data_IF_750908280759
#
_entry.id   IF_750908280759
#
_cell.length_a   1.000
_cell.length_b   1.000
_cell.length_c   1.000
_cell.angle_alpha   90.00
_cell.angle_beta   90.00
_cell.angle_gamma   90.00
#
_symmetry.space_group_name_H-M   'P 1'
#
loop_
_entity.id
_entity.type
_entity.pdbx_description
1 polymer ?
#
# COMPACT_ATOMS: atom_id res chain seq x y z
N UNK A 1 17.76 -29.32 63.50
CA UNK A 1 17.08 -28.32 63.13
C UNK A 1 18.45 -27.91 61.40
N UNK A 2 18.52 -28.25 60.87
CA UNK A 2 19.17 -27.80 59.51
C UNK A 2 19.51 -26.98 58.92
N UNK A 3 20.03 -25.70 59.37
CA UNK A 3 19.94 -24.42 58.48
C UNK A 3 20.53 -24.31 57.43
N UNK A 4 19.85 -24.84 56.02
CA UNK A 4 20.06 -24.61 54.56
C UNK A 4 20.65 -22.88 54.35
N UNK A 5 21.88 -22.67 54.21
CA UNK A 5 22.36 -20.98 53.77
C UNK A 5 22.40 -21.75 52.35
N UNK A 6 21.04 -20.55 51.54
CA UNK A 6 21.48 -20.66 50.33
C UNK A 6 22.21 -19.51 49.65
N UNK A 7 23.78 -19.78 49.26
CA UNK A 7 24.92 -18.90 48.53
C UNK A 7 23.87 -18.35 47.33
N UNK A 8 23.34 -17.15 47.57
CA UNK A 8 23.51 -16.14 46.57
C UNK A 8 24.50 -15.66 45.85
N UNK A 9 24.92 -16.97 44.70
CA UNK A 9 25.94 -16.31 44.09
C UNK A 9 24.98 -15.24 43.12
N UNK A 10 25.15 -13.92 43.17
CA UNK A 10 25.26 -12.78 42.36
C UNK A 10 26.28 -13.03 41.33
N UNK A 11 25.83 -13.27 40.23
CA UNK A 11 26.34 -13.16 38.86
C UNK A 11 26.99 -11.34 38.70
N UNK A 12 28.24 -11.55 38.72
CA UNK A 12 28.93 -10.28 38.76
C UNK A 12 28.80 -10.00 37.29
N UNK A 13 28.22 -8.92 37.17
CA UNK A 13 28.08 -8.02 35.70
C UNK A 13 28.62 -6.73 35.83
N UNK A 14 29.97 -6.88 35.30
CA UNK A 14 31.26 -5.54 34.97
C UNK A 14 32.14 -5.36 33.67
N UNK A 15 31.46 -6.41 32.72
CA UNK A 15 31.72 -6.29 31.28
C UNK A 15 31.90 -5.12 30.49
N UNK A 16 32.50 -4.62 29.69
CA UNK A 16 32.27 -3.63 29.08
C UNK A 16 32.65 -4.42 27.65
N UNK A 17 31.27 -3.75 26.87
CA UNK A 17 31.85 -3.66 25.29
C UNK A 17 31.75 -2.63 24.73
N UNK A 18 32.77 -2.83 24.21
CA UNK A 18 32.91 -0.65 23.31
C UNK A 18 33.20 -1.35 21.70
N UNK A 19 33.27 -0.26 20.43
CA UNK A 19 33.10 -0.83 19.20
C UNK A 19 32.85 0.66 19.03
N UNK A 20 32.79 0.22 17.46
CA UNK A 20 32.83 1.22 16.02
C UNK A 20 31.38 0.36 15.13
N UNK A 21 30.83 1.52 15.18
CA UNK A 21 29.81 1.03 13.60
C UNK A 21 29.78 1.63 12.83
N UNK A 22 30.29 0.47 11.51
CA UNK A 22 30.66 1.47 10.16
C UNK A 22 29.83 1.22 9.29
N UNK A 23 29.73 1.68 7.90
CA UNK A 23 28.66 1.02 6.57
C UNK A 23 29.58 0.21 6.17
N UNK A 24 29.24 -1.20 5.71
CA UNK A 24 29.96 -2.16 5.20
C UNK A 24 30.49 -1.44 3.58
N UNK A 25 29.67 -0.99 2.77
CA UNK A 25 30.10 -0.53 1.36
C UNK A 25 31.00 0.55 1.69
N UNK A 26 30.51 1.63 2.12
CA UNK A 26 31.89 2.71 2.19
C UNK A 26 32.50 2.59 3.56
N UNK A 27 32.39 1.81 4.46
CA UNK A 27 33.39 2.26 5.17
C UNK A 27 33.60 3.23 6.23
N UNK A 28 32.51 4.17 6.22
CA UNK A 28 32.88 5.35 7.00
C UNK A 28 31.57 4.59 8.41
N UNK A 29 32.37 5.43 9.27
CA UNK A 29 31.28 5.30 10.70
C UNK A 29 30.28 5.85 10.61
N UNK A 30 29.13 4.81 11.29
CA UNK A 30 27.74 5.78 11.56
C UNK A 30 27.51 6.46 12.49
N UNK A 31 27.07 7.38 12.29
CA UNK A 31 27.18 8.26 13.84
C UNK A 31 25.48 7.88 14.15
N UNK A 32 25.07 8.17 15.91
CA UNK A 32 23.52 8.06 16.16
C UNK A 32 22.66 6.15 15.76
N UNK A 33 23.91 5.35 15.28
CA UNK A 33 23.29 4.08 15.08
C UNK A 33 22.55 3.44 16.64
N UNK A 34 22.05 2.96 16.91
CA UNK A 34 20.96 2.63 18.16
C UNK A 34 21.47 0.68 18.00
N UNK A 35 22.21 0.60 19.71
CA UNK A 35 22.62 -0.97 20.04
C UNK A 35 21.53 -1.22 20.98
N UNK A 36 21.17 -1.83 20.51
CA UNK A 36 19.72 -2.77 21.68
C UNK A 36 20.71 -4.08 22.13
N UNK A 37 20.09 -4.43 23.42
CA UNK A 37 20.66 -5.85 24.27
C UNK A 37 19.19 -6.52 23.92
N UNK A 38 19.31 -7.57 23.46
CA UNK A 38 17.99 -8.76 23.13
C UNK A 38 17.57 -9.16 24.18
N UNK A 39 16.27 -9.16 24.98
CA UNK A 39 16.22 -9.64 26.10
C UNK A 39 16.42 -8.86 27.43
N UNK A 40 17.02 -7.93 27.37
CA UNK A 40 16.96 -6.54 28.53
C UNK A 40 16.31 -5.12 27.95
N UNK A 41 16.17 -4.20 29.04
CA UNK A 41 15.76 -2.89 29.13
C UNK A 41 17.21 -2.27 28.71
N UNK A 42 18.23 -2.28 28.22
CA UNK A 42 19.26 -1.67 27.81
C UNK A 42 19.58 -1.79 26.77
N UNK A 43 20.49 -0.21 26.39
CA UNK A 43 21.30 0.05 24.68
C UNK A 43 22.02 1.00 25.14
N UNK A 44 22.44 1.73 23.69
CA UNK A 44 23.22 2.16 23.45
C UNK A 44 23.02 3.29 22.32
N UNK A 45 23.76 4.44 21.65
CA UNK A 45 23.83 4.96 20.52
C UNK A 45 25.01 5.43 20.68
N UNK A 46 25.63 5.60 18.90
CA UNK A 46 27.05 5.31 18.81
C UNK A 46 26.75 6.85 18.96
N UNK A 47 28.63 7.40 19.33
CA UNK A 47 28.92 9.07 19.37
C UNK A 47 29.14 9.25 17.82
N UNK A 48 29.49 10.59 17.33
CA UNK A 48 29.20 11.48 16.29
C UNK A 48 30.77 10.51 15.33
N UNK A 49 31.66 9.69 16.03
CA UNK A 49 32.98 9.01 15.47
C UNK A 49 32.29 7.49 14.95
N UNK A 50 30.94 7.09 15.23
CA UNK A 50 30.55 5.74 15.11
C UNK A 50 30.78 4.54 16.47
N UNK A 51 31.58 5.29 17.51
CA UNK A 51 32.04 4.61 18.79
C UNK A 51 30.75 4.03 19.64
N UNK A 52 30.64 3.43 20.18
CA UNK A 52 29.67 2.48 21.41
C UNK A 52 30.43 2.28 22.49
N UNK A 53 29.85 2.17 23.68
CA UNK A 53 30.17 1.30 24.94
C UNK A 53 29.15 1.12 25.74
N UNK A 54 28.81 -0.13 25.76
CA UNK A 54 28.08 -0.98 26.89
C UNK A 54 28.68 -1.46 28.18
N UNK A 55 27.84 -0.93 29.61
CA UNK A 55 28.76 -1.51 30.73
C UNK A 55 27.36 -2.46 31.20
N UNK A 56 28.21 -3.06 33.00
CA UNK A 56 26.85 -3.50 33.23
C UNK A 56 26.82 -4.78 32.71
N UNK A 57 27.52 -5.80 31.89
CA UNK A 57 27.11 -6.75 30.65
C UNK A 57 27.48 -7.94 31.41
N UNK A 58 26.89 -9.19 31.83
CA UNK A 58 27.03 -10.35 32.64
C UNK A 58 27.63 -11.24 31.45
N UNK A 59 28.98 -12.62 32.28
CA UNK A 59 29.22 -13.37 31.56
C UNK A 59 28.07 -13.81 30.75
N UNK A 60 28.69 -14.86 29.77
CA UNK A 60 27.66 -15.80 28.86
C UNK A 60 27.41 -14.70 27.41
N UNK A 61 26.43 -15.41 26.33
CA UNK A 61 26.07 -15.26 25.37
C UNK A 61 25.12 -13.86 25.36
N UNK A 62 25.80 -13.02 24.39
CA UNK A 62 25.14 -12.23 24.20
C UNK A 62 24.42 -11.28 22.69
N UNK A 63 23.11 -10.57 22.92
CA UNK A 63 22.73 -10.61 21.40
C UNK A 63 22.41 -9.47 21.40
N UNK A 64 23.22 -8.50 20.65
CA UNK A 64 22.69 -6.91 20.13
C UNK A 64 22.18 -7.20 18.98
N UNK A 65 21.38 -6.03 18.69
CA UNK A 65 20.47 -5.65 17.50
C UNK A 65 21.25 -4.11 17.32
N UNK A 66 21.89 -3.94 16.27
CA UNK A 66 22.41 -2.65 15.82
C UNK A 66 21.78 -2.26 14.39
N UNK A 67 21.22 -1.29 14.77
CA UNK A 67 20.66 -0.20 13.22
C UNK A 67 20.71 0.92 13.20
N UNK A 68 20.58 1.53 11.99
CA UNK A 68 20.93 2.53 11.90
C UNK A 68 20.28 3.16 10.04
N UNK A 69 19.79 4.62 10.80
CA UNK A 69 18.72 5.04 9.37
C UNK A 69 19.15 4.88 7.86
N UNK A 70 20.17 4.97 7.25
CA UNK A 70 20.35 4.36 6.33
C UNK A 70 20.96 2.91 6.00
N UNK A 71 20.89 1.90 7.11
CA UNK A 71 21.64 0.61 6.73
C UNK A 71 20.15 -0.21 7.42
N UNK A 72 20.72 -1.68 6.76
CA UNK A 72 19.92 -3.09 6.94
C UNK A 72 20.43 -2.76 8.96
N UNK A 73 19.25 -3.72 9.72
CA UNK A 73 19.02 -3.98 10.86
C UNK A 73 20.11 -5.18 10.84
N UNK A 74 21.25 -5.18 11.58
CA UNK A 74 21.87 -6.52 12.26
C UNK A 74 21.67 -7.33 13.51
N UNK A 75 21.80 -8.79 13.89
CA UNK A 75 21.36 -9.13 14.82
C UNK A 75 23.52 -9.75 15.13
N UNK A 76 23.67 -9.20 16.08
CA UNK A 76 25.06 -10.11 16.59
C UNK A 76 25.27 -10.89 17.32
N UNK A 77 25.58 -12.03 17.77
CA UNK A 77 25.71 -13.13 18.97
C UNK A 77 27.02 -13.30 19.36
N UNK A 78 27.47 -13.01 20.66
CA UNK A 78 28.84 -13.71 20.98
C UNK A 78 28.66 -13.47 22.34
N UNK A 79 29.90 -13.89 23.25
CA UNK A 79 29.95 -15.11 24.44
C UNK A 79 31.06 -13.32 25.05
N UNK A 80 30.28 -12.79 25.92
CA UNK A 80 31.39 -11.81 26.58
C UNK A 80 31.59 -12.85 27.72
N UNK A 81 33.39 -12.95 27.52
CA UNK A 81 34.15 -13.31 28.59
C UNK A 81 34.97 -12.23 29.47
N UNK A 82 35.37 -11.54 28.74
CA UNK A 82 35.90 -10.53 29.08
C UNK A 82 35.59 -8.71 28.22
N UNK A 83 36.28 -7.74 28.87
CA UNK A 83 36.42 -6.45 27.78
C UNK A 83 36.35 -7.04 26.32
N UNK A 84 35.89 -6.54 25.94
CA UNK A 84 35.99 -7.00 24.08
C UNK A 84 35.53 -5.40 23.42
N UNK A 85 36.47 -5.60 22.30
CA UNK A 85 36.15 -4.07 21.36
C UNK A 85 35.84 -4.66 20.17
N UNK A 86 34.81 -4.38 19.45
CA UNK A 86 34.21 -5.07 18.03
C UNK A 86 33.97 -3.90 17.36
N UNK A 87 34.09 -4.44 15.85
CA UNK A 87 33.42 -3.30 14.50
C UNK A 87 32.60 -3.85 14.12
N UNK A 88 31.80 -3.13 13.86
CA UNK A 88 29.83 -3.61 13.54
C UNK A 88 30.03 -3.23 12.24
N UNK A 89 29.92 -3.92 11.34
CA UNK A 89 29.53 -3.54 9.91
C UNK A 89 27.99 -3.53 9.22
N UNK A 90 27.31 -2.52 9.04
CA UNK A 90 25.63 -2.63 8.72
C UNK A 90 25.81 -2.20 7.20
N UNK A 91 25.24 -3.26 6.52
CA UNK A 91 25.07 -3.44 4.97
C UNK A 91 24.04 -2.09 4.89
N UNK A 92 24.58 -1.28 3.97
CA UNK A 92 23.73 -0.17 3.12
C UNK A 92 22.67 -1.06 2.99
N UNK A 93 21.07 -0.02 3.27
CA UNK A 93 19.53 -0.08 3.13
C UNK A 93 19.67 0.34 1.58
N UNK A 94 20.40 -0.52 0.92
CA UNK A 94 19.92 -0.52 -0.71
C UNK A 94 18.26 -0.52 -0.31
N UNK A 95 17.47 0.48 -0.31
CA UNK A 95 16.40 0.73 -1.05
C UNK A 95 16.88 0.56 -2.33
N UNK A 96 16.86 -0.90 -3.10
CA UNK A 96 15.87 -0.84 -4.16
C UNK A 96 14.56 0.13 -4.08
N UNK A 97 14.66 1.46 -4.58
CA UNK A 97 13.51 1.72 -5.05
C UNK A 97 12.99 0.99 -6.57
N UNK A 98 12.20 -0.04 -6.35
CA UNK A 98 11.86 -0.96 -7.25
C UNK A 98 11.53 0.37 -8.14
N UNK A 99 12.62 0.22 -9.22
CA UNK A 99 12.74 1.24 -10.60
C UNK A 99 10.70 1.36 -10.94
N UNK A 100 10.32 2.57 -9.79
CA UNK A 100 8.96 3.03 -9.89
C UNK A 100 9.03 3.59 -11.99
N UNK A 101 9.40 2.35 -12.26
CA UNK A 101 9.07 2.21 -14.16
C UNK A 101 7.45 3.18 -13.79
N UNK A 102 8.40 4.64 -13.97
CA UNK A 102 7.23 5.53 -14.48
C UNK A 102 7.25 5.26 -15.86
N UNK A 103 6.30 4.48 -16.01
CA UNK A 103 5.49 4.49 -17.09
C UNK A 103 4.90 5.48 -17.15
N UNK A 104 5.70 6.82 -17.71
CA UNK A 104 5.30 8.46 -18.11
C UNK A 104 4.01 8.10 -19.04
N UNK A 105 3.16 7.81 -18.11
CA UNK A 105 1.88 8.62 -18.61
C UNK A 105 1.94 9.75 -19.21
N UNK A 106 1.46 9.87 -20.67
CA UNK A 106 1.84 11.11 -21.16
C UNK A 106 0.81 12.22 -20.58
N UNK A 107 0.55 12.14 -19.46
CA UNK A 107 0.14 13.03 -18.61
C UNK A 107 0.71 13.16 -17.47
N UNK A 108 1.56 12.77 -17.08
CA UNK A 108 2.70 13.02 -15.93
C UNK A 108 3.25 14.67 -16.21
N UNK A 109 3.68 14.64 -17.46
CA UNK A 109 4.20 15.84 -18.13
C UNK A 109 4.02 16.98 -17.38
N UNK A 110 2.98 17.42 -16.43
CA UNK A 110 2.67 18.39 -16.54
C UNK A 110 2.45 18.36 -15.22
N UNK A 111 3.52 19.85 -14.38
CA UNK A 111 3.85 19.78 -12.99
C UNK A 111 2.76 21.39 -12.76
N UNK A 112 1.38 21.37 -13.58
CA UNK A 112 0.95 22.21 -13.34
C UNK A 112 -0.74 21.93 -12.83
N UNK A 113 -0.97 20.27 -12.89
CA UNK A 113 -2.16 19.98 -12.44
C UNK A 113 -2.29 19.32 -11.13
N UNK A 114 -2.72 20.21 -10.55
CA UNK A 114 -3.45 19.89 -9.00
C UNK A 114 -4.42 18.22 -9.42
N UNK A 115 -3.76 17.04 -8.74
CA UNK A 115 -4.86 16.00 -8.92
C UNK A 115 -4.76 15.45 -7.35
N UNK A 116 -5.36 15.17 -7.22
CA UNK A 116 -5.72 13.66 -6.22
C UNK A 116 -5.44 12.25 -6.59
N UNK A 117 -4.43 11.85 -6.03
CA UNK A 117 -4.69 10.20 -6.40
C UNK A 117 -4.83 9.30 -5.08
N UNK A 118 -5.66 8.08 -5.29
CA UNK A 118 -5.72 7.27 -4.60
C UNK A 118 -5.11 5.79 -5.42
N UNK A 119 -4.36 5.23 -4.74
CA UNK A 119 -3.54 4.11 -4.75
C UNK A 119 -3.23 2.89 -3.67
N UNK A 120 -2.89 2.14 -4.32
CA UNK A 120 -2.38 1.21 -3.04
C UNK A 120 -3.57 0.60 -1.97
N UNK A 121 -2.93 0.93 -1.03
CA UNK A 121 -3.50 0.42 0.52
C UNK A 121 -4.95 1.57 0.42
N UNK A 122 -4.94 2.21 0.19
CA UNK A 122 -6.00 3.42 -0.22
C UNK A 122 -7.30 2.93 -0.83
N UNK A 123 -6.69 2.11 -2.08
CA UNK A 123 -7.32 1.63 -2.82
C UNK A 123 -8.00 0.35 -2.45
N UNK A 124 -6.92 -0.68 -1.88
CA UNK A 124 -7.52 -1.66 -1.21
C UNK A 124 -8.60 -1.76 0.12
N UNK A 125 -8.61 -0.63 0.80
CA UNK A 125 -9.23 -0.33 1.68
C UNK A 125 -10.61 -0.25 1.23
N UNK A 126 -11.09 0.15 0.22
CA UNK A 126 -11.96 1.02 -0.87
C UNK A 126 -12.36 -0.42 -1.36
N UNK A 127 -11.98 -1.12 -1.43
CA UNK A 127 -12.40 -2.67 -2.19
C UNK A 127 -13.86 -3.01 -1.87
N UNK A 128 -14.71 -3.38 -2.43
CA UNK A 128 -15.74 -4.06 -3.04
C UNK A 128 -16.98 -2.42 -2.55
N UNK A 129 -16.80 -1.14 -2.01
CA UNK A 129 -17.39 -0.20 -2.15
C UNK A 129 -17.42 -0.29 -3.97
N UNK A 130 -18.78 1.23 -4.24
CA UNK A 130 -18.53 1.72 -5.25
C UNK A 130 -17.57 2.76 -5.46
N UNK A 131 -17.55 2.73 -7.07
CA UNK A 131 -16.17 3.89 -7.31
C UNK A 131 -16.29 5.24 -6.92
N UNK A 132 -17.97 5.94 -7.05
CA UNK A 132 -18.13 7.24 -5.98
C UNK A 132 -18.05 7.11 -4.67
N UNK A 133 -17.99 5.67 -3.65
CA UNK A 133 -18.13 5.80 -2.65
C UNK A 133 -16.34 6.04 -1.91
N UNK A 134 -15.81 4.87 -3.28
CA UNK A 134 -14.56 4.98 -2.76
C UNK A 134 -13.47 6.61 -3.20
N UNK A 135 -14.30 7.45 -3.64
CA UNK A 135 -13.55 8.88 -4.26
C UNK A 135 -14.07 9.55 -3.13
N UNK A 136 -14.87 9.54 -2.25
CA UNK A 136 -15.10 10.24 -1.39
C UNK A 136 -14.37 10.68 0.01
N UNK A 137 -12.82 9.76 -0.39
CA UNK A 137 -11.70 10.36 0.47
C UNK A 137 -11.06 11.76 0.17
N UNK A 138 -11.49 11.77 -1.42
CA UNK A 138 -10.81 12.93 -2.17
C UNK A 138 -11.60 14.43 -1.18
N UNK A 139 -10.33 15.06 -1.08
CA UNK A 139 -11.17 16.48 -0.48
C UNK A 139 -12.11 16.96 -1.87
N UNK A 140 -12.94 17.52 -1.71
CA UNK A 140 -14.05 18.28 -2.42
C UNK A 140 -14.87 17.60 -3.48
N UNK A 141 -14.93 15.61 -3.03
CA UNK A 141 -15.53 15.04 -3.86
C UNK A 141 -16.63 14.16 -2.86
N UNK A 142 -17.51 14.21 -3.26
CA UNK A 142 -18.75 13.41 -2.61
C UNK A 142 -19.78 12.92 -3.35
N UNK A 143 -20.79 11.90 -2.76
CA UNK A 143 -21.52 11.26 -3.95
C UNK A 143 -23.15 11.99 -4.02
N UNK A 144 -23.86 11.15 -4.78
CA UNK A 144 -25.14 10.85 -4.78
C UNK A 144 -25.43 9.69 -4.94
N UNK A 145 -26.32 9.39 -3.80
CA UNK A 145 -26.98 8.23 -3.83
C UNK A 145 -27.84 7.46 -4.13
N UNK A 146 -29.11 7.16 -5.03
CA UNK A 146 -30.69 6.79 -5.12
C UNK A 146 -30.50 5.29 -4.64
N UNK A 147 -29.76 4.83 -4.01
CA UNK A 147 -30.43 3.35 -3.91
C UNK A 147 -28.73 3.23 -3.40
N UNK A 148 -28.93 1.42 -3.05
CA UNK A 148 -27.91 0.51 -2.53
C UNK A 148 -27.03 0.40 -3.12
N UNK A 149 -27.07 0.21 -4.62
CA UNK A 149 -25.62 0.39 -6.10
C UNK A 149 -25.56 1.58 -6.72
N UNK A 150 -26.57 2.36 -6.77
CA UNK A 150 -26.52 3.80 -7.62
C UNK A 150 -25.71 4.90 -6.87
N UNK A 151 -24.27 4.76 -7.06
CA UNK A 151 -23.89 5.81 -6.71
C UNK A 151 -23.33 6.79 -7.72
N UNK A 152 -23.27 8.01 -7.73
CA UNK A 152 -22.30 8.77 -8.98
C UNK A 152 -21.61 9.77 -7.66
N UNK A 153 -20.47 10.33 -8.72
CA UNK A 153 -19.35 10.91 -7.96
C UNK A 153 -20.03 12.71 -8.11
N UNK A 154 -19.44 13.07 -6.98
CA UNK A 154 -20.20 15.21 -7.38
C UNK A 154 -18.75 15.29 -6.86
N UNK A 155 -17.95 16.31 -7.49
CA UNK A 155 -16.90 16.59 -7.59
C UNK A 155 -17.39 18.60 -7.28
N UNK A 156 -17.11 19.31 -6.26
CA UNK A 156 -17.22 20.24 -6.48
C UNK A 156 -18.59 21.20 -6.64
N UNK A 157 -19.66 19.71 -6.24
CA UNK A 157 -21.18 20.35 -6.38
C UNK A 157 -21.87 20.11 -7.91
N UNK A 158 -20.71 19.34 -8.55
CA UNK A 158 -21.30 18.98 -9.75
C UNK A 158 -21.45 17.64 -10.49
N UNK A 159 -22.02 17.03 -11.01
CA UNK A 159 -22.40 15.28 -11.51
C UNK A 159 -22.97 15.76 -12.74
N UNK A 160 -22.62 14.26 -12.95
CA UNK A 160 -23.39 13.72 -14.24
C UNK A 160 -22.70 13.97 -15.34
N UNK A 161 -23.17 14.68 -16.43
CA UNK A 161 -22.41 15.27 -17.58
C UNK A 161 -21.12 16.38 -17.39
N UNK A 162 -21.20 16.35 -16.18
CA UNK A 162 -20.83 17.46 -15.57
C UNK A 162 -18.98 17.10 -15.39
N UNK A 163 -19.29 15.71 -15.25
CA UNK A 163 -17.94 15.37 -14.18
C UNK A 163 -17.16 14.47 -15.57
N UNK A 164 -16.28 14.23 -15.81
CA UNK A 164 -15.92 13.53 -17.38
C UNK A 164 -15.22 11.99 -16.66
N UNK A 165 -15.41 10.68 -16.68
CA UNK A 165 -15.08 9.65 -16.32
C UNK A 165 -14.88 8.88 -17.21
N UNK A 166 -12.96 8.76 -17.25
CA UNK A 166 -12.38 7.81 -18.46
C UNK A 166 -11.62 6.85 -17.98
N UNK A 167 -11.99 5.61 -18.40
CA UNK A 167 -11.31 4.50 -18.06
C UNK A 167 -10.10 3.92 -19.00
N UNK A 168 -9.46 3.74 -18.24
CA UNK A 168 -7.92 3.18 -19.26
C UNK A 168 -8.03 4.67 -20.10
N UNK A 169 -8.19 5.61 -20.41
CA UNK A 169 -8.19 6.48 -21.62
C UNK A 169 -9.45 7.04 -22.64
N UNK A 170 -10.68 5.91 -21.89
CA UNK A 170 -11.67 5.81 -22.64
C UNK A 170 -13.10 6.51 -21.65
N UNK A 171 -13.88 7.26 -22.58
CA UNK A 171 -14.47 8.19 -22.01
C UNK A 171 -15.64 7.35 -21.58
N UNK A 172 -16.87 7.14 -20.36
CA UNK A 172 -17.80 6.87 -20.13
C UNK A 172 -18.76 7.97 -20.25
N UNK A 173 -20.00 7.49 -20.60
CA UNK A 173 -21.00 7.91 -20.78
C UNK A 173 -22.42 7.72 -20.30
N UNK A 174 -22.74 7.14 -19.94
CA UNK A 174 -23.36 5.84 -19.08
C UNK A 174 -24.13 6.60 -18.06
N UNK A 175 -23.21 6.98 -17.28
CA UNK A 175 -23.47 8.59 -15.98
C UNK A 175 -24.72 9.57 -16.26
N UNK A 176 -25.03 10.13 -17.94
CA UNK A 176 -25.50 10.72 -18.24
C UNK A 176 -27.22 10.75 -18.23
N UNK A 177 -27.15 9.44 -17.73
CA UNK A 177 -28.52 8.96 -18.25
C UNK A 177 -29.68 9.27 -16.52
N UNK A 178 -29.73 10.45 -16.25
CA UNK A 178 -30.66 10.29 -15.00
C UNK A 178 -30.47 10.12 -13.29
N UNK A 179 -31.02 9.97 -12.48
CA UNK A 179 -30.33 9.68 -11.31
C UNK A 179 -30.20 7.98 -10.69
N UNK A 180 -30.53 7.67 -11.95
CA UNK A 180 -30.74 5.92 -11.71
C UNK A 180 -29.50 5.39 -11.96
N UNK A 181 -28.97 5.83 -13.44
CA UNK A 181 -27.81 5.32 -13.53
C UNK A 181 -26.25 5.95 -12.95
N UNK A 182 -25.70 4.86 -12.56
CA UNK A 182 -23.97 4.94 -11.87
C UNK A 182 -23.17 4.93 -13.32
N UNK A 183 -21.55 5.78 -12.62
CA UNK A 183 -20.83 4.99 -13.64
C UNK A 183 -20.73 3.46 -13.46
N UNK A 184 -21.08 2.70 -14.25
CA UNK A 184 -20.58 1.03 -14.97
C UNK A 184 -19.28 0.61 -14.57
N UNK A 185 -18.49 0.84 -13.88
CA UNK A 185 -16.82 0.82 -13.66
C UNK A 185 -16.55 -0.61 -12.70
N UNK A 186 -16.39 -1.39 -12.78
CA UNK A 186 -16.09 -2.66 -12.19
C UNK A 186 -15.00 -2.06 -10.88
N UNK A 187 -14.79 -1.62 -9.61
CA UNK A 187 -13.96 -0.83 -8.76
C UNK A 187 -12.45 -1.76 -8.46
N UNK A 188 -12.63 -2.89 -8.42
CA UNK A 188 -11.39 -3.93 -8.46
C UNK A 188 -10.55 -4.02 -9.64
N UNK A 189 -11.09 -3.30 -10.76
CA UNK A 189 -10.03 -2.99 -12.06
C UNK A 189 -8.72 -1.89 -11.65
N UNK A 190 -9.63 -0.77 -11.17
CA UNK A 190 -8.71 0.10 -11.02
C UNK A 190 -7.71 -0.03 -9.55
N UNK A 191 -6.28 0.27 -10.17
CA UNK A 191 -4.95 0.01 -9.37
C UNK A 191 -4.67 1.72 -9.33
N UNK A 192 -5.13 2.61 -9.90
CA UNK A 192 -5.07 3.75 -9.63
C UNK A 192 -6.41 4.63 -9.94
N UNK A 193 -6.72 5.59 -9.02
CA UNK A 193 -7.87 6.62 -9.31
C UNK A 193 -7.43 7.82 -9.06
N UNK A 194 -7.55 8.71 -10.31
CA UNK A 194 -6.73 10.31 -10.45
C UNK A 194 -8.09 11.10 -10.37
N UNK A 195 -7.93 12.20 -9.38
CA UNK A 195 -9.20 13.32 -9.88
C UNK A 195 -8.14 14.18 -10.02
N UNK A 196 -8.59 15.36 -11.25
CA UNK A 196 -8.18 16.84 -11.55
C UNK A 196 -9.67 17.12 -11.55
N UNK A 197 -9.11 18.47 -10.89
CA UNK A 197 -10.01 19.45 -10.46
C UNK A 197 -9.27 20.86 -11.01
N UNK A 198 -10.24 22.09 -10.99
CA UNK A 198 -10.15 23.29 -11.57
C UNK A 198 -9.38 23.41 -12.97
N UNK A 199 -8.17 24.06 -13.35
CA UNK A 199 -7.89 24.66 -14.50
C UNK A 199 -7.86 23.38 -15.37
N UNK A 200 -6.69 22.63 -14.49
CA UNK A 200 -6.77 21.09 -15.15
C UNK A 200 -7.42 20.32 -16.30
N UNK A 201 -8.59 20.77 -15.60
CA UNK A 201 -10.23 19.93 -16.64
C UNK A 201 -10.28 20.57 -18.24
N UNK A 202 -10.00 21.93 -18.33
CA UNK A 202 -10.16 22.78 -19.73
C UNK A 202 -9.45 21.59 -20.59
N UNK A 203 -8.36 20.93 -20.66
CA UNK A 203 -7.97 19.84 -21.63
C UNK A 203 -8.72 18.73 -22.26
N UNK A 204 -9.55 18.67 -21.32
CA UNK A 204 -10.88 17.17 -21.65
C UNK A 204 -11.73 18.21 -22.27
N UNK A 205 -12.31 18.86 -22.57
CA UNK A 205 -13.13 19.36 -22.99
C UNK A 205 -14.87 19.80 -22.12
N UNK A 206 -15.76 20.80 -22.89
CA UNK A 206 -16.93 21.22 -21.70
C UNK A 206 -17.32 20.36 -20.88
N UNK A 207 -17.11 19.15 -21.22
CA UNK A 207 -18.09 18.33 -20.46
C UNK A 207 -17.00 18.21 -18.92
N UNK A 208 -16.39 18.04 -18.81
CA UNK A 208 -14.77 18.09 -17.82
C UNK A 208 -15.59 19.39 -16.88
N UNK A 209 -15.94 20.17 -16.57
CA UNK A 209 -16.54 21.65 -16.23
C UNK A 209 -16.24 21.19 -14.45
N UNK A 210 -16.81 19.70 -14.19
CA UNK A 210 -16.89 19.73 -12.70
C UNK A 210 -15.57 19.16 -11.85
N UNK A 211 -15.20 18.40 -13.17
CA UNK A 211 -13.69 17.42 -12.79
C UNK A 211 -13.53 16.26 -13.80
N UNK A 212 -12.30 15.48 -13.37
CA UNK A 212 -12.38 14.75 -14.63
C UNK A 212 -11.58 13.61 -13.54
N UNK A 213 -12.45 11.90 -13.50
CA UNK A 213 -12.07 11.09 -13.06
C UNK A 213 -11.23 10.23 -13.90
N UNK A 214 -10.06 9.54 -13.97
CA UNK A 214 -9.37 8.85 -14.17
C UNK A 214 -9.08 7.69 -13.64
N UNK A 215 -10.02 6.40 -14.27
CA UNK A 215 -9.46 4.93 -13.59
C UNK A 215 -9.03 4.24 -14.58
N UNK A 216 -7.44 3.65 -13.96
CA UNK A 216 -6.56 3.30 -14.52
C UNK A 216 -5.99 1.57 -13.90
N UNK A 217 -6.48 0.49 -14.78
CA UNK A 217 -6.05 -0.61 -14.56
C UNK A 217 -4.41 -0.61 -14.05
N UNK A 218 -4.21 -1.56 -13.66
CA UNK A 218 -2.39 -2.18 -13.67
C UNK A 218 -2.12 -2.48 -14.88
N UNK A 219 -0.78 -1.94 -14.86
CA UNK A 219 -0.38 -2.13 -16.18
C UNK A 219 -0.01 -3.56 -16.76
N UNK A 220 -0.32 -4.06 -18.18
CA UNK A 220 -0.16 -4.98 -18.20
C UNK A 220 1.35 -6.02 -18.07
N UNK A 221 1.71 -7.38 -17.49
CA UNK A 221 2.90 -7.54 -17.08
C UNK A 221 3.98 -7.27 -18.37
N UNK A 222 5.30 -6.85 -18.25
CA UNK A 222 6.46 -6.69 -19.18
C UNK A 222 7.55 -8.17 -18.55
N UNK A 223 7.75 -8.71 -19.61
CA UNK A 223 8.90 -9.66 -19.82
C UNK A 223 7.49 -11.11 -19.47
N UNK A 224 8.41 -12.44 -19.89
CA UNK A 224 7.74 -13.69 -19.71
C UNK A 224 7.21 -14.26 -18.03
N UNK A 225 5.67 -14.67 -18.04
CA UNK A 225 5.52 -14.99 -16.67
C UNK A 225 4.06 -15.22 -16.79
N UNK A 226 3.53 -15.50 -15.65
CA UNK A 226 2.07 -15.65 -15.12
C UNK A 226 2.14 -14.66 -14.07
N UNK A 227 0.83 -14.01 -13.65
CA UNK A 227 0.34 -13.90 -12.23
C UNK A 227 -0.51 -13.80 -11.91
N UNK A 228 -1.67 -14.02 -10.82
CA UNK A 228 -2.98 -14.34 -10.52
C UNK A 228 -3.39 -13.37 -9.24
N UNK A 229 -4.26 -12.67 -9.20
CA UNK A 229 -4.93 -12.15 -7.92
C UNK A 229 -6.51 -12.13 -7.83
N UNK A 230 -6.64 -12.92 -6.33
CA UNK A 230 -7.97 -13.14 -6.00
C UNK A 230 -8.59 -12.20 -4.44
N UNK A 231 -9.59 -11.02 -4.42
CA UNK A 231 -9.65 -10.92 -3.82
C UNK A 231 -11.74 -10.88 -3.50
N UNK A 232 -11.13 -11.41 -1.97
CA UNK A 232 -12.53 -11.64 -1.41
C UNK A 232 -13.65 -10.04 -0.38
N UNK A 233 -14.68 -9.99 -0.53
CA UNK A 233 -14.99 -8.92 -0.18
C UNK A 233 -16.36 -9.57 0.76
N UNK A 234 -16.70 -9.62 2.23
CA UNK A 234 -18.03 -9.37 2.91
C UNK A 234 -18.21 -8.53 3.30
N UNK A 235 -20.17 -8.16 3.27
CA UNK A 235 -20.64 -6.56 4.04
C UNK A 235 -21.79 -7.68 4.84
N UNK A 236 -21.65 -7.40 5.85
CA UNK A 236 -22.50 -8.06 6.91
C UNK A 236 -24.31 -7.17 6.78
N UNK A 237 -23.96 -6.34 6.53
CA UNK A 237 -25.11 -5.13 7.18
C UNK A 237 -26.15 -5.55 5.48
N UNK A 238 -26.22 -5.83 4.54
CA UNK A 238 -26.60 -6.57 3.18
C UNK A 238 -26.35 -8.17 2.88
N UNK A 239 -25.90 -8.68 3.72
CA UNK A 239 -25.29 -9.90 3.31
C UNK A 239 -24.82 -10.38 1.70
N UNK A 240 -24.05 -8.96 1.76
CA UNK A 240 -23.17 -9.07 0.55
C UNK A 240 -22.13 -9.89 0.64
N UNK A 241 -21.54 -10.42 -0.79
CA UNK A 241 -20.63 -10.99 -0.77
C UNK A 241 -19.89 -10.72 -2.50
N UNK A 242 -18.59 -10.37 -2.43
CA UNK A 242 -17.55 -9.94 -3.54
C UNK A 242 -16.67 -10.96 -3.88
N UNK A 243 -16.47 -11.73 -4.99
CA UNK A 243 -15.62 -12.32 -5.56
C UNK A 243 -14.85 -11.52 -7.09
N UNK A 244 -13.50 -11.10 -6.41
CA UNK A 244 -13.21 -10.53 -8.17
C UNK A 244 -11.58 -11.06 -8.52
N UNK A 245 -11.26 -12.07 -9.21
CA UNK A 245 -10.32 -12.66 -9.61
C UNK A 245 -9.94 -12.14 -11.18
N UNK A 246 -8.36 -12.15 -11.20
CA UNK A 246 -7.68 -11.59 -12.41
C UNK A 246 -6.59 -12.90 -12.43
N UNK A 247 -6.56 -12.94 -13.74
CA UNK A 247 -5.23 -14.01 -14.56
C UNK A 247 -4.48 -12.63 -15.47
N UNK A 248 -3.04 -12.48 -15.32
CA UNK A 248 -2.18 -12.36 -15.84
C UNK A 248 -1.02 -13.35 -16.97
N UNK A 249 -0.50 -12.89 -17.96
CA UNK A 249 0.38 -13.98 -18.61
C UNK A 249 0.94 -13.17 -20.27
N UNK A 250 2.38 -13.34 -19.52
CA UNK A 250 3.05 -12.81 -21.22
C UNK A 250 3.82 -14.14 -21.41
N UNK A 251 3.71 -14.63 -22.82
CA UNK A 251 4.26 -15.82 -23.33
C UNK A 251 5.82 -16.07 -23.53
N UNK A 252 6.48 -16.80 -22.86
CA UNK A 252 8.02 -17.03 -22.62
C UNK A 252 8.76 -16.50 -24.21
N UNK A 253 8.05 -17.40 -25.38
CA UNK A 253 8.49 -17.38 -26.40
C UNK A 253 8.24 -15.76 -27.19
N UNK A 254 7.14 -15.05 -26.76
CA UNK A 254 6.72 -13.68 -27.40
C UNK A 254 6.39 -12.61 -25.71
N UNK A 255 7.51 -12.46 -25.30
CA UNK A 255 7.36 -11.31 -23.96
C UNK A 255 7.12 -10.54 -24.29
N UNK A 256 6.89 -9.35 -25.35
CA UNK A 256 6.52 -8.40 -25.61
C UNK A 256 4.96 -8.19 -25.64
N UNK A 257 4.43 -9.75 -25.75
CA UNK A 257 2.74 -9.50 -25.70
C UNK A 257 2.34 -10.56 -24.50
N UNK A 258 1.07 -9.63 -23.74
CA UNK A 258 0.90 -9.67 -22.76
C UNK A 258 -0.21 -9.58 -22.77
N UNK A 259 -1.50 -10.33 -21.50
CA UNK A 259 -2.55 -10.64 -21.81
C UNK A 259 -3.52 -10.66 -20.04
N UNK A 260 -4.25 -10.15 -20.18
CA UNK A 260 -4.95 -10.43 -18.92
C UNK A 260 -6.70 -10.48 -18.48
N UNK A 261 -6.95 -11.40 -18.04
CA UNK A 261 -8.42 -11.30 -17.64
C UNK A 261 -9.26 -11.18 -16.42
N UNK A 262 -10.00 -10.54 -16.56
CA UNK A 262 -10.73 -10.62 -15.27
C UNK A 262 -11.96 -10.83 -14.85
N UNK A 263 -12.51 -11.41 -13.67
CA UNK A 263 -13.95 -11.34 -13.15
C UNK A 263 -14.18 -10.59 -12.23
N UNK A 264 -15.60 -10.23 -11.72
CA UNK A 264 -15.86 -10.06 -10.60
C UNK A 264 -17.66 -10.05 -10.52
N UNK A 265 -17.69 -10.92 -9.50
CA UNK A 265 -19.22 -11.28 -9.31
C UNK A 265 -19.33 -10.48 -8.46
N UNK A 266 -20.59 -9.97 -7.89
CA UNK A 266 -20.94 -9.14 -6.40
C UNK A 266 -22.48 -9.67 -6.54
N UNK A 267 -22.74 -9.73 -5.45
CA UNK A 267 -24.32 -9.84 -4.72
C UNK A 267 -24.79 -9.56 -3.61
N UNK A 268 -25.51 -8.85 -3.38
CA UNK A 268 -26.14 -8.34 -1.52
C UNK A 268 -27.86 -8.61 -1.83
N UNK A 269 -27.94 -9.09 -0.58
CA UNK A 269 -29.39 -9.08 -0.17
C UNK A 269 -29.99 -7.80 0.07
N UNK A 270 -31.52 -7.68 0.49
CA UNK A 270 -31.52 -6.61 1.11
C UNK A 270 -31.01 -5.96 2.12
N UNK A 271 -30.90 -4.47 2.22
CA UNK A 271 -30.18 -4.00 3.36
C UNK A 271 -31.03 -4.02 4.52
N UNK A 272 -30.76 -4.61 5.78
CA UNK A 272 -31.12 -4.93 6.72
C UNK A 272 -31.19 -3.30 8.08
N UNK A 273 -31.95 -2.82 8.32
CA UNK A 273 -32.29 -1.86 9.42
C UNK A 273 -32.44 -2.33 10.86
N UNK A 274 -31.93 -1.99 11.34
CA UNK A 274 -32.09 -2.28 13.02
C UNK A 274 -33.38 -3.06 12.97
N UNK A 275 -34.94 -2.14 12.50
CA UNK A 275 -36.34 -2.20 12.84
C UNK A 275 -36.67 -3.23 11.45
N UNK A 276 -36.25 -3.28 10.52
CA UNK A 276 -36.97 -3.68 9.37
C UNK A 276 -35.84 -4.07 7.91
N UNK A 277 -36.33 -4.63 6.75
CA UNK A 277 -35.66 -4.92 5.78
C UNK A 277 -36.18 -4.01 5.03
N UNK A 278 -35.64 -3.28 3.98
CA UNK A 278 -35.51 -2.32 2.51
C UNK A 278 -35.59 -3.08 1.69
N UNK A 279 -36.98 -3.67 1.14
CA UNK A 279 -37.12 -4.22 0.10
C UNK A 279 -36.86 -3.73 -1.28
N UNK A 280 -36.26 -4.68 -2.23
CA UNK A 280 -35.92 -4.46 -3.46
C UNK A 280 -34.31 -3.77 -3.26
N UNK A 281 -33.77 -4.05 -2.33
CA UNK A 281 -32.53 -3.26 -2.39
C UNK A 281 -31.46 -4.07 -2.55
N UNK A 282 -32.05 -5.50 -3.02
CA UNK A 282 -30.85 -6.54 -3.46
C UNK A 282 -30.24 -6.37 -4.83
N UNK A 283 -29.24 -7.02 -4.84
CA UNK A 283 -28.76 -6.91 -6.41
C UNK A 283 -27.98 -7.94 -6.66
N UNK A 284 -27.31 -8.26 -8.15
CA UNK A 284 -26.27 -9.06 -8.68
C UNK A 284 -25.55 -8.24 -9.90
N UNK A 285 -24.48 -8.31 -9.70
CA UNK A 285 -23.46 -7.57 -11.02
C UNK A 285 -22.13 -8.59 -10.81
N UNK A 286 -22.28 -8.66 -12.23
CA UNK A 286 -21.23 -9.53 -12.94
C UNK A 286 -20.47 -8.61 -14.16
N UNK A 287 -18.93 -8.57 -13.71
CA UNK A 287 -18.27 -7.91 -14.71
C UNK A 287 -17.09 -8.53 -15.57
N UNK A 288 -17.09 -8.33 -16.59
CA UNK A 288 -15.73 -9.40 -16.80
C UNK A 288 -14.56 -7.87 -18.21
N UNK A 289 -13.48 -8.42 -17.63
CA UNK A 289 -12.64 -7.66 -18.93
C UNK A 289 -11.56 -8.00 -19.21
N UNK A 290 -11.13 -8.13 -20.39
CA UNK A 290 -10.29 -8.30 -21.29
C UNK A 290 -9.15 -7.82 -21.65
N UNK A 291 -7.72 -7.96 -22.13
CA UNK A 291 -6.90 -6.88 -22.21
C UNK A 291 -5.61 -7.53 -22.58
N UNK A 292 -5.08 -6.84 -23.59
CA UNK A 292 -4.52 -7.63 -24.39
C UNK A 292 -3.32 -5.96 -25.10
N UNK A 293 -1.93 -6.66 -24.84
CA UNK A 293 -1.13 -5.53 -25.63
C UNK A 293 0.46 -5.94 -25.74
N UNK A 294 0.60 -5.33 -26.54
CA UNK A 294 2.42 -5.75 -26.82
C UNK A 294 3.05 -3.93 -26.26
N UNK A 295 4.35 -4.80 -25.80
CA UNK A 295 5.27 -3.79 -25.28
C UNK A 295 6.35 -3.60 -26.22
#
# INVERSE_FOLDING_TARGET
MVILNSLHVQAQCDYIVSGIVRDADTGEPLPYSSIAVKGKSGGTITGFDGSFKLEGLCLGELRLMVSHLACEKTDLIFMVSRDTSIVVELPHKHNELNEVLIVKSKMDDMPLLKSDEISGDQLALNSGKSLAEGLTSVAGVTMLRTGSTVSKPVVHGLSGNRVLILNNGIRLEGQQWGSEHAPEIDPFIAKRLTVIKGSGTVRFGPDAIGGVILVEPATLPQGSGWGAETNLVGVSSNREGAISSMIQFSPEKLPALAFRLQGTLKQGGDVRTPEYYLKNTGFREQNFSWSAGWN
#
